data_IF_817106278620
#
_entry.id   IF_817106278620
#
_cell.length_a   1.000
_cell.length_b   1.000
_cell.length_c   1.000
_cell.angle_alpha   90.00
_cell.angle_beta   90.00
_cell.angle_gamma   90.00
#
_symmetry.space_group_name_H-M   'P 1'
#
loop_
_entity.id
_entity.type
_entity.pdbx_description
1 polymer ?
#
# COMPACT_ATOMS: atom_id res chain seq x y z
N UNK A 1 18.92 -0.75 2.14
CA UNK A 1 17.19 0.07 2.28
C UNK A 1 16.40 -0.67 2.87
N UNK A 2 15.99 0.21 3.76
CA UNK A 2 15.31 -0.47 4.72
C UNK A 2 13.99 -0.33 5.36
N UNK A 3 13.18 -1.14 5.96
CA UNK A 3 11.53 -1.37 5.85
C UNK A 3 11.10 0.16 5.90
N UNK A 4 10.32 0.40 4.70
CA UNK A 4 9.36 1.40 4.24
C UNK A 4 7.76 1.36 4.86
N UNK A 5 6.98 2.77 5.75
CA UNK A 5 6.32 2.80 6.32
C UNK A 5 5.48 3.98 5.63
N UNK A 6 4.41 3.48 4.54
CA UNK A 6 3.97 4.79 4.20
C UNK A 6 2.30 5.32 5.17
N UNK A 7 2.02 6.05 5.45
CA UNK A 7 0.85 6.12 6.59
C UNK A 7 -0.33 7.55 5.40
N UNK A 8 -1.28 6.66 5.27
CA UNK A 8 -2.32 8.04 4.94
C UNK A 8 -3.33 8.06 6.62
N UNK A 9 -3.16 9.16 6.96
CA UNK A 9 -4.07 9.77 8.13
C UNK A 9 -5.71 9.64 7.88
N UNK A 10 -6.58 8.61 8.94
CA UNK A 10 -7.38 8.36 8.79
C UNK A 10 -8.36 8.14 10.56
N UNK A 11 -9.76 7.39 10.20
CA UNK A 11 -10.08 6.86 11.45
C UNK A 11 -10.22 5.84 11.73
N UNK A 12 -10.20 5.22 12.37
CA UNK A 12 -10.47 3.66 12.30
C UNK A 12 -10.97 2.61 11.27
N UNK A 13 -11.73 3.13 10.06
CA UNK A 13 -11.88 2.58 9.17
C UNK A 13 -11.35 3.01 7.49
N UNK A 14 -10.28 4.14 7.83
CA UNK A 14 -9.96 5.09 6.51
C UNK A 14 -8.73 5.18 6.43
N UNK A 15 -8.21 4.70 7.72
CA UNK A 15 -6.55 4.78 8.29
C UNK A 15 -6.22 3.68 7.21
N UNK A 16 -4.88 4.49 6.40
CA UNK A 16 -4.42 3.74 5.63
C UNK A 16 -2.96 3.61 5.72
N UNK A 17 -2.30 2.12 5.91
CA UNK A 17 -0.67 1.27 5.80
C UNK A 17 -0.54 0.81 5.12
N UNK A 18 0.36 1.42 4.46
CA UNK A 18 1.58 0.68 3.03
C UNK A 18 2.96 -0.37 3.71
N UNK A 19 3.45 -1.36 4.04
CA UNK A 19 4.63 -1.92 4.24
C UNK A 19 5.42 -2.33 3.53
N UNK A 20 6.40 -2.09 2.73
CA UNK A 20 7.21 -2.79 1.80
C UNK A 20 9.00 -2.63 2.95
N UNK A 21 9.91 -3.59 1.89
CA UNK A 21 11.43 -3.24 2.22
C UNK A 21 11.92 -2.32 1.67
N UNK A 22 11.31 -1.58 0.72
CA UNK A 22 12.40 -0.69 -0.46
C UNK A 22 11.40 -0.21 -1.34
N UNK A 23 11.47 0.89 -1.44
CA UNK A 23 10.48 1.66 -2.82
C UNK A 23 11.43 3.00 -3.19
N UNK A 24 10.94 3.27 -4.57
CA UNK A 24 11.60 4.19 -5.07
C UNK A 24 10.43 5.42 -5.56
N UNK A 25 10.62 6.16 -5.26
CA UNK A 25 10.14 7.63 -5.27
C UNK A 25 10.76 8.80 -6.35
N UNK A 26 9.88 8.95 -7.37
CA UNK A 26 10.04 10.47 -8.09
C UNK A 26 9.02 11.20 -7.81
N UNK A 27 9.78 11.95 -6.98
CA UNK A 27 8.75 13.47 -6.67
C UNK A 27 8.69 14.54 -7.80
N UNK A 28 9.17 14.46 -8.62
CA UNK A 28 9.08 15.33 -10.14
C UNK A 28 7.71 14.49 -10.74
N UNK A 29 7.00 13.66 -10.69
CA UNK A 29 5.94 12.72 -11.24
C UNK A 29 5.25 12.31 -10.22
N UNK A 30 5.41 12.66 -9.20
CA UNK A 30 4.12 12.43 -7.89
C UNK A 30 4.39 10.62 -8.33
N UNK A 31 5.58 9.87 -8.08
CA UNK A 31 5.70 8.28 -8.65
C UNK A 31 5.73 7.85 -7.46
N UNK A 32 5.30 6.87 -7.01
CA UNK A 32 6.34 5.46 -6.68
C UNK A 32 6.06 4.11 -7.19
N UNK A 33 7.19 3.66 -6.71
CA UNK A 33 7.25 2.31 -7.14
C UNK A 33 8.03 0.76 -6.12
N UNK A 34 7.52 -0.41 -6.15
CA UNK A 34 8.70 -1.38 -5.31
C UNK A 34 8.64 -2.89 -6.21
N UNK A 35 9.24 -3.49 -6.32
CA UNK A 35 9.26 -4.68 -7.05
C UNK A 35 9.06 -5.41 -5.74
N UNK A 36 9.27 -5.11 -4.19
CA UNK A 36 9.21 -6.10 -3.14
C UNK A 36 7.72 -6.22 -3.31
N UNK A 37 7.85 -7.31 -2.00
CA UNK A 37 6.51 -7.76 -1.61
C UNK A 37 6.14 -6.73 -0.62
N UNK A 38 4.63 -6.78 -0.93
CA UNK A 38 4.28 -5.22 -0.20
C UNK A 38 2.52 -5.74 0.86
N UNK A 39 2.49 -5.34 1.46
CA UNK A 39 1.28 -5.43 2.75
C UNK A 39 0.72 -3.93 2.76
N UNK A 40 -0.70 -4.00 2.63
CA UNK A 40 -2.04 -2.71 2.80
C UNK A 40 -2.48 -3.31 3.97
N UNK A 41 -2.66 -2.57 5.10
CA UNK A 41 -3.92 -2.42 5.70
C UNK A 41 -4.72 -1.51 5.42
N UNK A 42 -5.96 -1.69 5.59
CA UNK A 42 -6.84 -0.50 5.66
C UNK A 42 -8.42 -0.79 6.47
N UNK A 43 -8.17 -0.41 8.10
CA UNK A 43 -8.95 -0.63 9.11
C UNK A 43 -8.78 -1.96 9.54
N UNK A 44 -9.54 -3.21 9.25
CA UNK A 44 -9.56 -4.25 9.77
C UNK A 44 -9.16 -5.42 8.24
N UNK A 45 -9.16 -4.65 6.91
CA UNK A 45 -8.94 -5.46 5.73
C UNK A 45 -7.31 -5.10 5.45
N UNK A 46 -6.68 -6.17 5.06
CA UNK A 46 -5.55 -6.51 4.98
C UNK A 46 -5.07 -7.05 3.31
N UNK A 47 -4.62 -6.68 2.55
CA UNK A 47 -4.00 -6.94 1.43
C UNK A 47 -2.59 -7.03 1.20
N UNK A 48 -1.96 -8.31 0.53
CA UNK A 48 -0.33 -8.37 0.25
C UNK A 48 -0.49 -9.02 -1.13
N UNK A 49 0.63 -8.05 -1.45
CA UNK A 49 1.22 -8.73 -3.06
C UNK A 49 2.76 -8.76 -3.31
N UNK A 50 2.70 -8.85 -4.41
CA UNK A 50 4.20 -8.78 -5.29
C UNK A 50 4.05 -7.25 -5.98
N UNK A 51 5.48 -6.51 -6.22
CA UNK A 51 4.90 -5.25 -6.04
C UNK A 51 4.04 -4.03 -6.54
N UNK A 52 4.52 -2.86 -6.38
CA UNK A 52 3.18 -2.22 -6.35
C UNK A 52 3.62 -0.75 -7.62
N UNK A 53 2.69 -0.23 -7.53
CA UNK A 53 2.78 1.14 -8.95
C UNK A 53 2.13 2.37 -7.90
N UNK A 54 2.47 3.42 -7.17
CA UNK A 54 1.68 4.32 -7.21
C UNK A 54 1.83 5.65 -7.60
N UNK A 55 0.87 6.21 -8.35
CA UNK A 55 0.05 7.75 -8.59
C UNK A 55 -0.26 8.36 -7.50
N UNK A 56 0.66 9.18 -6.85
CA UNK A 56 0.59 9.92 -5.29
C UNK A 56 -0.33 11.49 -6.02
N UNK A 57 -0.29 11.90 -6.96
CA UNK A 57 -1.15 12.93 -7.55
C UNK A 57 -2.53 12.74 -7.80
N UNK A 58 -2.63 11.38 -8.07
CA UNK A 58 -3.92 10.82 -8.32
C UNK A 58 -4.54 10.18 -7.13
N UNK A 59 -3.96 9.77 -5.83
CA UNK A 59 -4.16 8.66 -4.68
C UNK A 59 -4.32 7.37 -5.70
N UNK A 60 -3.98 6.97 -6.55
CA UNK A 60 -4.37 5.90 -7.24
C UNK A 60 -2.79 4.72 -7.09
N UNK A 61 -3.29 3.62 -6.40
CA UNK A 61 -2.42 2.61 -6.41
C UNK A 61 -2.94 1.41 -6.56
N UNK A 62 -1.70 0.49 -7.42
CA UNK A 62 -1.95 -1.17 -8.55
C UNK A 62 -0.99 -1.96 -7.89
N UNK A 63 -1.94 -3.00 -7.45
CA UNK A 63 -0.69 -3.84 -7.18
C UNK A 63 -0.33 -5.31 -8.28
N UNK A 64 0.63 -5.65 -8.16
CA UNK A 64 1.07 -5.96 -9.34
C UNK A 64 0.92 -7.59 -9.71
N UNK A 65 1.32 -8.16 -8.73
CA UNK A 65 1.30 -9.68 -8.41
C UNK A 65 1.01 -10.52 -7.56
N UNK A 66 0.67 -11.58 -7.59
CA UNK A 66 0.63 -12.48 -6.19
C UNK A 66 -0.54 -11.60 -5.05
N UNK A 67 -1.51 -10.96 -5.66
CA UNK A 67 -2.33 -10.23 -5.10
C UNK A 67 -3.43 -11.32 -4.59
N UNK A 68 -3.75 -10.82 -2.88
CA UNK A 68 -4.68 -11.59 -1.69
C UNK A 68 -4.98 -10.75 -0.72
N UNK A 69 -6.49 -10.55 -0.68
CA UNK A 69 -6.85 -10.08 -0.13
C UNK A 69 -7.36 -10.75 1.27
N UNK A 70 -7.62 -10.15 2.45
CA UNK A 70 -8.04 -10.50 3.66
C UNK A 70 -8.90 -9.58 4.19
N UNK A 71 -10.22 -9.77 4.23
CA UNK A 71 -11.29 -9.27 5.01
C UNK A 71 -11.62 -9.88 5.88
N UNK A 72 -12.21 -9.42 6.79
CA UNK A 72 -12.83 -9.49 8.37
C UNK A 72 -14.09 -9.26 8.17
N UNK A 73 -15.39 -9.96 7.85
CA UNK A 73 -16.48 -9.90 7.66
C UNK A 73 -17.16 -9.64 9.58
N UNK A 74 -16.51 -9.95 10.15
CA UNK A 74 -16.67 -9.68 11.55
C UNK A 74 -16.98 -7.84 11.62
N UNK A 75 -15.92 -6.95 11.19
CA UNK A 75 -16.19 -5.74 10.83
C UNK A 75 -16.55 -4.81 9.70
N UNK A 76 -17.38 -5.02 9.25
CA UNK A 76 -18.16 -4.53 7.97
C UNK A 76 -17.72 -2.55 8.27
#
# INVERSE_FOLDING_TARGET
NGAVDIRQPGDERTATRLRTRDLRIDTRRDYAETDAAVELTRGYHRTTATGMRANLALGRLELLADTRGYYDVAHP
#
